data_IF_286226594343
#
_entry.id   IF_286226594343
#
_cell.length_a   1.000
_cell.length_b   1.000
_cell.length_c   1.000
_cell.angle_alpha   90.00
_cell.angle_beta   90.00
_cell.angle_gamma   90.00
#
_symmetry.space_group_name_H-M   'P 1'
#
loop_
_entity.id
_entity.type
_entity.pdbx_description
1 polymer ?
#
# COMPACT_ATOMS: atom_id res chain seq x y z
N UNK A 1 13.24 4.74 0.69
CA UNK A 1 12.74 5.58 1.66
C UNK A 1 13.83 7.03 1.72
N UNK A 2 13.70 7.48 2.83
CA UNK A 2 13.88 8.91 2.71
C UNK A 2 14.47 9.53 4.31
N UNK A 3 15.62 10.30 4.65
CA UNK A 3 16.57 10.15 5.55
C UNK A 3 15.59 12.06 5.99
N UNK A 4 15.78 11.70 7.38
CA UNK A 4 15.05 12.95 8.00
C UNK A 4 16.19 13.51 9.25
N UNK A 5 16.01 15.05 9.15
CA UNK A 5 16.90 15.42 10.61
C UNK A 5 15.92 14.86 11.47
N UNK A 6 16.84 15.07 12.99
CA UNK A 6 16.35 15.30 14.07
C UNK A 6 15.04 16.16 14.24
N UNK A 7 15.11 17.28 14.09
CA UNK A 7 14.13 18.38 14.19
C UNK A 7 13.11 18.62 13.40
N UNK A 8 12.73 17.76 12.08
CA UNK A 8 11.60 17.25 11.31
C UNK A 8 10.49 16.72 12.08
N UNK A 9 9.54 17.70 11.61
CA UNK A 9 8.31 17.19 12.48
C UNK A 9 8.20 15.53 12.52
N UNK A 10 8.15 14.86 11.11
CA UNK A 10 7.80 13.64 10.60
C UNK A 10 9.12 12.80 11.38
N UNK A 11 9.55 13.46 12.04
CA UNK A 11 11.16 12.43 12.74
C UNK A 11 10.84 11.24 13.71
N UNK A 12 9.93 11.31 14.46
CA UNK A 12 9.35 9.97 15.16
C UNK A 12 8.80 9.17 13.86
N UNK A 13 8.42 9.04 12.53
CA UNK A 13 8.14 7.71 11.98
C UNK A 13 9.49 7.20 11.59
N UNK A 14 10.75 7.85 11.80
CA UNK A 14 11.69 7.42 11.31
C UNK A 14 12.38 5.92 12.01
N UNK A 15 13.03 4.96 11.26
CA UNK A 15 13.60 4.25 11.89
C UNK A 15 15.06 4.47 12.60
N UNK A 16 15.23 3.68 13.26
CA UNK A 16 16.93 3.96 14.02
C UNK A 16 18.12 4.66 13.64
N UNK A 17 17.95 4.29 12.05
CA UNK A 17 18.51 5.16 10.95
C UNK A 17 18.47 6.22 10.72
N UNK A 18 17.23 7.13 11.46
CA UNK A 18 16.68 8.58 10.47
C UNK A 18 16.05 8.25 9.41
N UNK A 19 15.57 7.05 8.59
CA UNK A 19 15.13 6.73 7.61
C UNK A 19 13.35 6.75 8.00
N UNK A 20 12.39 7.08 6.54
CA UNK A 20 11.19 7.00 6.86
C UNK A 20 10.96 6.28 5.78
N UNK A 21 9.74 5.34 5.42
CA UNK A 21 9.30 4.92 3.98
C UNK A 21 8.65 5.98 3.57
N UNK A 22 9.29 6.24 2.25
CA UNK A 22 8.39 7.07 1.51
C UNK A 22 6.50 7.83 1.32
N UNK A 23 5.95 6.24 1.19
CA UNK A 23 4.54 6.14 0.87
C UNK A 23 3.57 6.53 2.08
N UNK A 24 5.00 6.14 3.38
CA UNK A 24 3.72 6.42 4.65
C UNK A 24 4.46 7.93 4.90
N UNK A 25 5.33 8.79 4.79
CA UNK A 25 5.92 9.93 5.12
C UNK A 25 4.54 11.22 3.84
N UNK A 26 4.39 10.28 2.30
CA UNK A 26 3.77 11.30 1.61
C UNK A 26 2.18 11.30 1.73
N UNK A 27 1.50 10.46 2.96
CA UNK A 27 0.33 10.10 3.12
C UNK A 27 0.15 11.13 4.36
N UNK A 28 1.21 10.78 5.40
CA UNK A 28 1.73 11.51 6.66
C UNK A 28 1.23 13.10 6.58
N UNK A 29 1.88 13.48 5.53
CA UNK A 29 2.00 14.92 4.64
C UNK A 29 0.56 15.54 4.52
N UNK A 30 -0.10 14.56 3.55
CA UNK A 30 -1.49 14.73 3.10
C UNK A 30 -2.42 15.03 4.50
N UNK A 31 -2.15 14.61 5.45
CA UNK A 31 -2.95 14.44 6.75
C UNK A 31 -2.61 15.61 7.81
N UNK A 32 -1.42 16.05 7.61
CA UNK A 32 -0.91 17.14 8.70
C UNK A 32 -0.41 16.69 9.85
N UNK A 33 -0.49 15.45 10.17
CA UNK A 33 0.06 14.47 11.38
C UNK A 33 0.97 13.01 10.72
N UNK A 34 1.30 12.69 11.70
CA UNK A 34 2.34 11.81 11.89
C UNK A 34 1.63 10.34 12.08
N UNK A 35 1.73 9.36 11.11
CA UNK A 35 1.42 7.90 11.40
C UNK A 35 1.64 6.83 12.21
N UNK A 36 0.45 6.61 13.33
CA UNK A 36 1.01 5.73 14.22
C UNK A 36 1.09 4.23 13.48
N UNK A 37 2.15 3.40 14.14
CA UNK A 37 2.93 2.38 14.06
C UNK A 37 1.46 1.18 13.11
N UNK A 38 0.15 1.00 14.01
CA UNK A 38 -0.61 0.63 13.20
C UNK A 38 -1.22 0.89 11.95
N UNK A 39 -1.19 2.00 11.04
CA UNK A 39 -1.74 2.42 10.79
C UNK A 39 -1.07 2.08 9.24
N UNK A 40 -1.42 1.20 8.79
CA UNK A 40 -0.81 0.79 7.34
C UNK A 40 -1.75 1.65 6.25
N UNK A 41 -0.31 1.81 5.41
CA UNK A 41 -0.70 2.26 3.78
C UNK A 41 -0.21 1.38 2.89
N UNK A 42 -1.09 1.22 1.73
CA UNK A 42 -1.70 0.18 1.04
C UNK A 42 -1.44 0.94 -0.38
N UNK A 43 -0.96 -0.33 -1.05
CA UNK A 43 -0.60 0.47 -2.73
C UNK A 43 -1.79 -0.20 -3.27
N UNK A 44 -2.74 1.06 -3.99
CA UNK A 44 -4.19 0.56 -4.74
C UNK A 44 -3.29 -0.80 -5.99
N UNK A 45 -2.67 -0.35 -6.75
CA UNK A 45 -2.05 -0.41 -7.51
C UNK A 45 -1.49 -1.73 -7.45
N UNK A 46 -0.60 -1.78 -6.51
CA UNK A 46 0.44 -3.22 -6.38
C UNK A 46 1.77 -2.50 -6.35
N UNK A 47 2.31 -1.56 -6.79
CA UNK A 47 2.64 -1.25 -7.49
C UNK A 47 4.14 -0.28 -6.49
N UNK A 48 5.33 -1.22 -5.94
CA UNK A 48 5.32 -0.60 -4.57
C UNK A 48 6.27 0.87 -4.85
N UNK A 49 6.70 1.17 -5.78
CA UNK A 49 7.25 2.48 -5.75
C UNK A 49 6.55 3.51 -6.34
N UNK A 50 5.39 3.50 -6.99
CA UNK A 50 4.65 4.58 -7.52
C UNK A 50 3.77 4.97 -5.78
N UNK A 51 4.62 6.03 -5.08
CA UNK A 51 3.69 6.37 -4.69
C UNK A 51 2.87 7.55 -4.58
N UNK A 52 1.99 7.89 -5.98
CA UNK A 52 1.62 9.01 -5.39
C UNK A 52 0.77 9.06 -4.80
N UNK A 53 -0.51 10.05 -4.35
CA UNK A 53 -1.02 10.28 -2.88
C UNK A 53 -2.65 9.18 -3.83
N UNK A 54 -2.41 9.02 -4.73
CA UNK A 54 -3.87 8.58 -5.41
C UNK A 54 -4.06 7.30 -5.08
N UNK A 55 -3.12 6.78 -5.44
CA UNK A 55 -2.46 5.28 -5.52
C UNK A 55 -2.20 4.92 -4.24
N UNK A 56 -1.93 5.64 -2.99
CA UNK A 56 -2.14 4.85 -1.56
C UNK A 56 -3.90 4.71 -0.56
N UNK A 57 -3.46 4.38 0.18
CA UNK A 57 -4.81 3.93 1.16
C UNK A 57 -4.30 3.68 2.03
N UNK A 58 -4.50 4.60 3.14
CA UNK A 58 -4.36 4.79 4.88
C UNK A 58 -5.61 3.40 5.23
N UNK A 59 -5.26 2.06 6.28
CA UNK A 59 -6.15 1.15 6.32
C UNK A 59 -5.58 0.70 7.79
N UNK A 60 -6.51 -0.28 8.43
CA UNK A 60 -6.54 -0.73 9.64
C UNK A 60 -5.32 -2.14 9.56
N UNK A 61 -4.98 -2.68 10.12
CA UNK A 61 -4.30 -3.83 10.37
C UNK A 61 -5.16 -5.30 9.98
N UNK A 62 -6.74 -4.97 10.60
CA UNK A 62 -7.68 -6.35 10.00
C UNK A 62 -8.35 -6.18 8.58
N UNK A 63 -8.52 -4.43 8.76
CA UNK A 63 -8.71 -4.50 6.91
C UNK A 63 -7.60 -4.82 5.64
N UNK A 64 -6.44 -4.49 6.17
CA UNK A 64 -5.02 -4.57 4.74
C UNK A 64 -5.35 -5.74 4.88
N UNK A 65 -5.37 -7.20 5.38
CA UNK A 65 -5.20 -8.51 5.55
C UNK A 65 -6.67 -9.11 4.84
N UNK A 66 -8.11 -8.94 5.19
CA UNK A 66 -8.75 -8.98 4.43
C UNK A 66 -8.34 -8.61 2.68
N UNK A 67 -8.38 -7.10 2.63
CA UNK A 67 -7.95 -6.71 0.74
C UNK A 67 -6.81 -7.26 0.34
N UNK A 68 -5.77 -7.76 1.28
CA UNK A 68 -4.82 -9.05 0.83
C UNK A 68 -5.65 -10.10 0.07
N UNK A 69 -6.26 -10.66 0.83
CA UNK A 69 -6.92 -12.45 0.47
C UNK A 69 -8.15 -11.71 -0.45
N UNK A 70 -8.88 -11.22 -0.73
CA UNK A 70 -9.74 -10.44 -1.41
C UNK A 70 -8.64 -10.36 -3.05
N UNK A 71 -8.11 -9.37 -3.10
CA UNK A 71 -7.23 -9.12 -4.03
C UNK A 71 -6.90 -10.18 -4.82
N UNK A 72 -6.14 -11.01 -3.36
CA UNK A 72 -5.42 -12.57 -4.43
C UNK A 72 -6.37 -13.07 -4.80
N UNK A 73 -7.75 -13.45 -4.60
CA UNK A 73 -8.84 -14.49 -5.14
C UNK A 73 -9.59 -13.77 -6.01
N UNK A 74 -9.17 -12.42 -6.32
CA UNK A 74 -9.79 -11.83 -7.31
C UNK A 74 -9.22 -11.96 -8.85
N UNK A 75 -7.73 -11.95 -8.67
CA UNK A 75 -6.47 -12.43 -9.72
C UNK A 75 -6.54 -13.81 -9.86
N UNK A 76 -6.84 -14.56 -8.86
CA UNK A 76 -7.12 -16.01 -9.14
C UNK A 76 -7.90 -16.41 -9.78
N UNK A 77 -9.37 -15.73 -9.60
CA UNK A 77 -10.71 -15.94 -10.24
C UNK A 77 -10.73 -15.18 -11.73
N UNK A 78 -10.17 -14.62 -11.89
CA UNK A 78 -9.84 -13.82 -13.39
C UNK A 78 -8.86 -14.35 -14.19
N UNK A 79 -7.92 -14.91 -13.67
CA UNK A 79 -7.20 -16.25 -14.58
C UNK A 79 -7.87 -16.91 -15.06
N UNK A 80 -8.96 -18.04 -14.06
CA UNK A 80 -9.73 -18.67 -14.24
C UNK A 80 -10.84 -18.49 -15.20
N UNK A 81 -11.85 -17.44 -15.35
CA UNK A 81 -12.15 -16.79 -16.00
C UNK A 81 -11.60 -16.97 -17.47
N UNK A 82 -10.98 -16.17 -17.66
CA UNK A 82 -10.09 -15.83 -18.70
C UNK A 82 -9.64 -17.26 -19.66
N UNK A 83 -9.14 -18.41 -18.60
CA UNK A 83 -8.98 -19.82 -19.25
C UNK A 83 -10.18 -20.65 -20.01
N UNK A 84 -11.61 -20.08 -18.77
CA UNK A 84 -12.90 -20.83 -19.41
C UNK A 84 -13.52 -20.30 -20.53
N UNK A 85 -13.35 -19.06 -20.43
CA UNK A 85 -13.39 -18.38 -21.94
C UNK A 85 -12.83 -19.02 -23.35
N UNK A 86 -11.32 -18.78 -22.72
CA UNK A 86 -10.77 -19.50 -23.95
C UNK A 86 -10.81 -21.27 -24.48
N UNK A 87 -11.83 -21.82 -23.32
CA UNK A 87 -12.01 -22.84 -24.03
C UNK A 87 -13.25 -23.21 -24.57
N UNK A 88 -14.44 -22.08 -24.15
CA UNK A 88 -15.45 -21.89 -24.87
C UNK A 88 -15.38 -21.48 -26.59
N UNK A 89 -14.47 -20.91 -26.90
CA UNK A 89 -14.18 -20.31 -27.98
C UNK A 89 -13.63 -21.22 -29.19
N UNK A 90 -13.20 -22.57 -28.31
CA UNK A 90 -12.26 -23.11 -29.11
C UNK A 90 -13.60 -24.33 -29.45
N UNK A 91 -15.02 -24.21 -29.09
CA UNK A 91 -15.47 -25.62 -29.40
C UNK A 91 -16.51 -24.76 -30.77
#
# INVERSE_FOLDING_TARGET
MLYLAKDDFFYPMCNKDSYVLEHRLVVAKSLGRNLHRWEIVHHINHVKDDNRLQNLQLVSDDRHKQITILERRIVHLEKKNAALKAQLQKR
#
